data_IF_421110839626
#
_entry.id   IF_421110839626
#
_cell.length_a   1.000
_cell.length_b   1.000
_cell.length_c   1.000
_cell.angle_alpha   90.00
_cell.angle_beta   90.00
_cell.angle_gamma   90.00
#
_symmetry.space_group_name_H-M   'P 1'
#
loop_
_entity.id
_entity.type
_entity.pdbx_description
1 polymer ?
#
# COMPACT_ATOMS: atom_id res chain seq x y z
N UNK A 1 -3.05 -21.13 3.00
CA UNK A 1 -2.11 -20.01 2.99
C UNK A 1 -3.14 -18.63 2.38
N UNK A 2 -4.04 -18.58 3.84
CA UNK A 2 -5.79 -18.05 3.24
C UNK A 2 -5.42 -16.27 4.28
N UNK A 3 -4.51 -15.49 4.23
CA UNK A 3 -4.72 -14.56 5.27
C UNK A 3 -4.24 -13.52 4.99
N UNK A 4 -3.67 -13.30 3.60
CA UNK A 4 -3.16 -12.25 3.26
C UNK A 4 -4.18 -10.61 2.73
N UNK A 5 -3.28 -9.56 3.42
CA UNK A 5 -4.13 -8.18 3.25
C UNK A 5 -3.45 -7.07 3.80
N UNK A 6 -3.93 -6.28 3.05
CA UNK A 6 -2.74 -4.53 3.72
C UNK A 6 -1.68 -4.80 4.63
N UNK A 7 -1.85 -5.21 6.01
CA UNK A 7 -1.11 -5.52 7.16
C UNK A 7 0.37 -6.39 6.80
N UNK A 8 -0.30 -7.38 5.66
CA UNK A 8 1.03 -8.60 5.39
C UNK A 8 1.88 -7.49 4.43
N UNK A 9 1.29 -7.14 3.30
CA UNK A 9 1.90 -6.59 2.20
C UNK A 9 3.02 -5.54 2.39
N UNK A 10 2.50 -4.54 3.94
CA UNK A 10 3.24 -3.78 4.77
C UNK A 10 4.41 -4.36 5.42
N UNK A 11 4.17 -5.22 6.46
CA UNK A 11 5.17 -6.20 7.15
C UNK A 11 5.68 -6.67 6.04
N UNK A 12 5.58 -7.40 4.87
CA UNK A 12 6.52 -8.27 4.07
C UNK A 12 7.60 -6.83 3.40
N UNK A 13 7.34 -6.02 2.48
CA UNK A 13 7.79 -5.38 2.04
C UNK A 13 8.65 -3.79 3.39
N UNK A 14 8.11 -3.73 3.85
CA UNK A 14 8.63 -2.53 4.88
C UNK A 14 9.11 -3.21 6.20
N UNK A 15 9.21 -4.25 6.83
CA UNK A 15 9.67 -4.94 7.92
C UNK A 15 8.77 -3.88 9.15
N UNK A 16 7.61 -3.64 9.05
CA UNK A 16 7.48 -2.90 10.07
C UNK A 16 5.75 -3.95 10.52
N UNK A 17 5.38 -4.22 11.76
CA UNK A 17 4.09 -4.68 12.06
C UNK A 17 3.11 -3.33 12.51
N UNK A 18 1.81 -3.34 11.54
CA UNK A 18 1.11 -2.33 11.71
C UNK A 18 -0.51 -2.82 12.17
N UNK A 19 -0.96 -2.53 13.03
CA UNK A 19 -2.94 -2.83 13.17
C UNK A 19 -3.61 -2.49 12.17
N UNK A 20 -4.70 -3.23 12.24
CA UNK A 20 -5.14 -2.80 10.99
C UNK A 20 -5.83 -1.27 10.61
N UNK A 21 -6.48 -1.03 11.50
CA UNK A 21 -6.30 0.50 11.62
C UNK A 21 -4.99 1.46 10.95
N UNK A 22 -4.49 1.19 11.49
CA UNK A 22 -2.88 1.86 11.09
C UNK A 22 -2.18 1.93 9.72
N UNK A 23 -2.58 0.07 9.01
CA UNK A 23 -1.82 -0.22 7.58
C UNK A 23 -3.38 0.59 6.96
N UNK A 24 -4.68 0.39 7.34
CA UNK A 24 -5.91 1.23 6.34
C UNK A 24 -5.39 2.83 6.33
N UNK A 25 -5.07 3.25 7.77
CA UNK A 25 -4.51 4.87 7.42
C UNK A 25 -3.56 5.35 6.63
N UNK A 26 -2.32 4.47 6.48
CA UNK A 26 -1.01 4.66 5.84
C UNK A 26 -1.62 4.18 4.68
N UNK A 27 -2.11 3.35 4.12
CA UNK A 27 -2.75 2.93 2.50
C UNK A 27 -3.35 4.41 2.08
N UNK A 28 -4.33 4.89 3.17
CA UNK A 28 -4.85 6.41 2.57
C UNK A 28 -3.75 7.47 2.30
N UNK A 29 -3.12 7.44 3.15
CA UNK A 29 -2.02 8.63 3.35
C UNK A 29 -0.99 8.26 2.13
N UNK A 30 -0.63 6.91 1.89
CA UNK A 30 0.26 7.23 0.75
C UNK A 30 -1.09 6.88 -0.55
N UNK A 31 -1.63 6.32 -0.95
CA UNK A 31 -2.62 6.69 -1.76
C UNK A 31 -2.75 8.40 -2.06
N UNK A 32 -3.17 9.45 -1.04
CA UNK A 32 -3.00 10.88 -1.33
C UNK A 32 -1.85 11.74 -1.17
N UNK A 33 -1.09 11.10 -0.89
CA UNK A 33 0.63 11.30 -1.61
C UNK A 33 0.75 11.23 -2.88
N UNK A 34 0.10 9.90 -3.60
CA UNK A 34 0.19 9.65 -5.05
C UNK A 34 -1.29 10.74 -5.91
N UNK A 35 -2.13 11.02 -5.43
CA UNK A 35 -3.01 11.68 -6.10
C UNK A 35 -2.47 13.27 -6.48
N UNK A 36 -1.76 13.96 -5.62
CA UNK A 36 -1.06 14.90 -5.65
C UNK A 36 -0.15 14.95 -5.99
N UNK A 37 0.90 14.11 -5.97
CA UNK A 37 2.52 14.13 -6.73
C UNK A 37 2.35 13.20 -8.00
N UNK A 38 1.73 12.23 -8.16
CA UNK A 38 1.53 11.58 -9.97
C UNK A 38 0.35 10.75 -9.81
N UNK A 39 -0.80 11.76 -9.98
CA UNK A 39 -2.37 11.64 -10.12
C UNK A 39 -2.88 9.84 -11.64
N UNK A 40 -1.81 9.96 -12.31
CA UNK A 40 -2.01 8.70 -13.50
C UNK A 40 -1.32 8.17 -12.49
N UNK A 41 -0.25 7.83 -11.51
CA UNK A 41 0.02 6.28 -10.93
C UNK A 41 -1.05 5.98 -9.90
N UNK A 42 -1.97 6.81 -9.46
CA UNK A 42 -3.33 6.73 -8.80
C UNK A 42 -4.25 5.71 -9.53
N UNK A 43 -4.99 6.34 -10.99
CA UNK A 43 -5.33 6.40 -11.45
C UNK A 43 -5.35 4.65 -11.68
N UNK A 44 -4.31 4.25 -12.43
CA UNK A 44 -3.90 3.13 -12.80
C UNK A 44 -3.50 1.84 -11.62
N UNK A 45 -3.87 2.60 -9.87
CA UNK A 45 -3.83 1.59 -8.85
C UNK A 45 -4.91 1.59 -8.76
N UNK A 46 -6.26 2.69 -9.14
CA UNK A 46 -7.67 2.36 -9.17
C UNK A 46 -8.32 1.16 -10.47
N UNK A 47 -7.48 1.24 -11.68
CA UNK A 47 -7.81 0.36 -12.67
C UNK A 47 -7.49 -0.88 -12.00
N UNK A 48 -6.13 -1.32 -11.61
CA UNK A 48 -5.84 -2.84 -11.09
C UNK A 48 -6.78 -3.15 -9.63
N UNK A 49 -7.25 -2.51 -8.77
CA UNK A 49 -7.98 -2.92 -7.89
C UNK A 49 -9.28 -3.19 -8.63
N UNK A 50 -9.70 -2.43 -9.79
CA UNK A 50 -11.08 -2.53 -10.08
C UNK A 50 -11.05 -3.84 -10.91
N UNK A 51 -10.33 -3.95 -11.57
CA UNK A 51 -9.95 -5.54 -12.47
C UNK A 51 -10.14 -6.50 -11.68
N UNK A 52 -9.20 -6.51 -10.29
CA UNK A 52 -8.95 -7.61 -9.81
C UNK A 52 -10.70 -7.95 -9.05
N UNK A 53 -11.13 -6.82 -8.99
CA UNK A 53 -12.54 -7.24 -7.93
C UNK A 53 -13.42 -7.72 -9.24
N UNK A 54 -13.68 -7.31 -10.27
CA UNK A 54 -14.08 -7.79 -11.18
C UNK A 54 -13.88 -8.93 -11.87
N UNK A 55 -12.78 -9.74 -11.72
CA UNK A 55 -12.51 -10.60 -11.77
C UNK A 55 -12.34 -11.44 -10.67
N UNK A 56 -13.49 -11.40 -9.46
CA UNK A 56 -13.89 -12.78 -8.45
C UNK A 56 -12.51 -12.29 -7.40
N UNK A 57 -11.51 -11.85 -7.95
CA UNK A 57 -10.61 -11.77 -6.62
C UNK A 57 -11.36 -11.04 -5.15
N UNK A 58 -11.38 -11.87 -3.88
CA UNK A 58 -11.48 -11.43 -2.65
C UNK A 58 -10.82 -10.16 -2.53
N UNK A 59 -12.11 -8.69 -1.97
CA UNK A 59 -11.66 -7.84 -1.46
C UNK A 59 -10.12 -7.68 -0.70
N UNK A 60 -10.35 -8.45 0.70
CA UNK A 60 -8.69 -8.85 1.01
C UNK A 60 -7.52 -8.87 0.43
N UNK A 61 -7.78 -9.64 -0.51
CA UNK A 61 -6.15 -10.37 -1.98
C UNK A 61 -6.25 -9.11 -2.89
N UNK A 62 -7.12 -8.29 -3.11
CA UNK A 62 -7.06 -6.73 -3.63
C UNK A 62 -6.20 -5.78 -3.06
N UNK A 63 -6.61 -6.04 -1.88
CA UNK A 63 -6.29 -4.85 -0.94
C UNK A 63 -4.95 -5.01 -0.43
N UNK A 64 -4.09 -6.59 -0.12
CA UNK A 64 -3.01 -6.74 -0.50
C UNK A 64 -2.34 -6.59 -1.71
N UNK A 65 -2.55 -6.87 -2.96
CA UNK A 65 -1.94 -6.74 -3.91
C UNK A 65 -2.09 -5.30 -4.22
N UNK A 66 -2.88 -4.58 -4.20
CA UNK A 66 -2.56 -2.78 -4.30
C UNK A 66 -1.83 -2.49 -3.30
N UNK A 67 -1.80 -2.53 -2.58
CA UNK A 67 -1.13 -2.06 -1.37
C UNK A 67 0.66 -2.68 -1.66
N UNK A 68 0.92 -3.77 -2.16
CA UNK A 68 2.32 -4.15 -2.34
C UNK A 68 2.40 -3.52 -3.83
N UNK A 69 1.75 -2.99 -5.02
CA UNK A 69 1.87 -2.64 -6.12
C UNK A 69 2.26 -1.01 -5.21
N UNK A 70 1.29 -0.45 -4.77
CA UNK A 70 1.64 1.12 -4.07
C UNK A 70 3.14 1.15 -3.44
N UNK A 71 3.46 0.23 -2.96
CA UNK A 71 4.70 0.23 -1.96
C UNK A 71 5.86 -0.05 -2.95
N UNK A 72 6.02 -1.15 -3.91
CA UNK A 72 7.00 -1.10 -4.76
C UNK A 72 6.65 0.40 -5.82
N UNK A 73 5.83 0.69 -6.27
CA UNK A 73 5.91 1.92 -7.21
C UNK A 73 6.41 3.05 -6.29
N UNK A 74 6.20 3.31 -4.95
CA UNK A 74 6.91 4.58 -4.53
C UNK A 74 8.20 4.00 -4.14
N UNK A 75 8.79 2.77 -3.94
CA UNK A 75 10.08 2.82 -3.42
C UNK A 75 10.83 3.19 -4.64
N UNK A 76 10.52 2.62 -5.79
CA UNK A 76 11.00 2.85 -6.94
C UNK A 76 10.98 4.67 -7.61
N UNK A 77 9.69 4.91 -6.96
CA UNK A 77 10.13 6.66 -7.81
C UNK A 77 10.33 7.19 -6.13
N UNK A 78 9.95 7.25 -4.91
CA UNK A 78 10.09 8.04 -4.50
C UNK A 78 10.27 7.53 -2.54
N UNK A 79 11.98 6.71 -3.04
CA UNK A 79 12.76 5.86 -2.18
C UNK A 79 13.12 6.65 -0.74
N UNK A 80 13.20 7.67 -0.38
CA UNK A 80 13.45 8.54 0.29
C UNK A 80 12.64 8.62 0.87
N UNK A 81 11.04 9.14 0.47
CA UNK A 81 10.12 9.32 1.09
C UNK A 81 9.57 7.61 1.71
N UNK A 82 9.67 6.89 1.44
CA UNK A 82 9.27 5.28 1.99
C UNK A 82 10.43 5.05 3.32
N UNK A 83 11.66 5.35 2.90
CA UNK A 83 12.74 5.14 3.80
C UNK A 83 12.12 6.59 5.21
N UNK A 84 11.74 7.53 5.06
CA UNK A 84 11.42 8.34 6.11
C UNK A 84 9.70 7.91 6.68
N UNK A 85 8.78 7.67 5.88
CA UNK A 85 7.73 6.66 6.49
C UNK A 85 7.70 5.70 7.41
N UNK A 86 8.59 4.78 6.74
CA UNK A 86 8.83 3.22 7.19
C UNK A 86 10.16 3.82 8.94
N UNK A 87 10.58 4.41 8.43
CA UNK A 87 11.34 4.54 9.95
C UNK A 87 10.16 5.67 11.15
N UNK A 88 9.83 6.72 10.66
CA UNK A 88 8.52 7.29 11.67
C UNK A 88 7.89 6.55 12.28
N UNK A 89 7.26 5.18 11.45
CA UNK A 89 6.18 4.32 12.10
C UNK A 89 6.88 2.84 12.51
N UNK A 90 8.08 3.07 12.14
CA UNK A 90 8.68 1.96 12.90
C UNK A 90 9.59 2.44 14.44
N UNK A 91 9.43 3.60 14.76
CA UNK A 91 10.73 4.61 15.96
C UNK A 91 9.96 5.70 16.27
N UNK A 92 8.96 5.98 15.89
CA UNK A 92 8.35 7.24 16.22
C UNK A 92 6.42 7.07 16.62
N UNK A 93 6.11 5.89 15.83
CA UNK A 93 4.81 5.55 16.56
C UNK A 93 4.44 5.24 17.85
#
# INVERSE_FOLDING_TARGET
MENQGSQEAVMQRLGISLSKGQSAELYHKLCNFLVAKDTYAYIDLLRIKNELLVSGVSHRKCDYMTMGILLEKLESEYPLIISAVTYVVKYKS
#
